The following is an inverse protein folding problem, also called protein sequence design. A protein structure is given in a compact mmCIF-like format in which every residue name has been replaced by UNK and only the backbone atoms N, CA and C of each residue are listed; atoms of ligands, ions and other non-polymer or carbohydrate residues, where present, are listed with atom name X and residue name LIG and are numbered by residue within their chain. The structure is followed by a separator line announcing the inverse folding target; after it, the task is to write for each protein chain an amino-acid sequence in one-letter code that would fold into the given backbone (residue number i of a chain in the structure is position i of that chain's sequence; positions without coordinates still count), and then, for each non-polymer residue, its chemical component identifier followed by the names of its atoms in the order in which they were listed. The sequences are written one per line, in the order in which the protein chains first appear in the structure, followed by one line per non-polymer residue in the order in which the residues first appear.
data_IF_797239135156
#
_entry.id   IF_797239135156
#
_cell.length_a   1.000
_cell.length_b   1.000
_cell.length_c   1.000
_cell.angle_alpha   90.00
_cell.angle_beta   90.00
_cell.angle_gamma   90.00
#
_symmetry.space_group_name_H-M   'P 1'
#
loop_
_entity.id
_entity.type
_entity.pdbx_description
1 polymer ?
#
# COMPACT_ATOMS: atom_id res chain seq x y z
N UNK A 1 9.26 -13.59 26.19
CA UNK A 1 8.54 -13.71 27.35
C UNK A 1 6.90 -14.51 26.46
N UNK A 2 5.91 -15.10 27.01
CA UNK A 2 5.11 -15.69 26.57
C UNK A 2 4.01 -14.59 26.28
N UNK A 3 3.60 -14.69 24.91
CA UNK A 3 2.41 -13.92 24.66
C UNK A 3 0.90 -14.23 25.07
N UNK A 4 0.09 -13.53 25.13
CA UNK A 4 -1.53 -13.61 25.74
C UNK A 4 -2.09 -15.08 24.96
N UNK A 5 -2.49 -16.18 25.15
CA UNK A 5 -2.94 -17.24 24.61
C UNK A 5 -4.55 -16.78 23.86
N UNK A 6 -5.20 -16.13 24.56
CA UNK A 6 -6.25 -15.58 23.93
C UNK A 6 -5.92 -14.57 22.26
N UNK A 7 -5.19 -14.14 22.82
CA UNK A 7 -5.05 -12.68 21.43
C UNK A 7 -4.33 -13.65 20.95
N UNK A 8 -3.64 -14.71 20.91
CA UNK A 8 -3.12 -15.66 20.09
C UNK A 8 -4.28 -16.65 19.31
N UNK A 9 -4.54 -17.02 19.87
CA UNK A 9 -5.90 -17.75 19.36
C UNK A 9 -6.82 -17.14 18.72
N UNK A 10 -7.24 -15.69 18.53
CA UNK A 10 -7.85 -14.52 18.10
C UNK A 10 -8.98 -14.71 18.91
N UNK A 11 -9.26 -15.41 20.17
CA UNK A 11 -11.04 -15.46 20.92
C UNK A 11 -10.67 -14.41 21.86
N UNK A 12 -10.19 -13.10 21.88
CA UNK A 12 -10.41 -11.88 22.95
C UNK A 12 -11.38 -10.83 21.80
N UNK A 13 -12.29 -10.22 22.12
CA UNK A 13 -13.05 -9.28 21.55
C UNK A 13 -12.88 -8.12 22.20
N UNK A 14 -12.69 -6.93 21.85
CA UNK A 14 -12.86 -5.49 22.13
C UNK A 14 -13.73 -4.60 21.10
N UNK A 15 -14.45 -5.26 20.45
CA UNK A 15 -15.66 -4.39 19.42
C UNK A 15 -16.11 -3.18 19.99
N UNK A 16 -16.70 -3.67 21.47
CA UNK A 16 -17.63 -2.44 22.13
C UNK A 16 -17.67 -2.30 23.22
N UNK A 17 -18.11 -1.11 23.95
CA UNK A 17 -18.30 -1.09 25.49
C UNK A 17 -18.72 -1.69 26.69
N UNK A 18 -19.82 -3.24 26.26
CA UNK A 18 -20.11 -4.02 26.93
C UNK A 18 -18.53 -5.08 27.34
N UNK A 19 -17.42 -5.22 26.48
CA UNK A 19 -17.04 -5.90 26.62
C UNK A 19 -15.64 -5.27 27.78
N UNK A 20 -13.93 -6.02 27.19
CA UNK A 20 -13.57 -6.49 26.27
C UNK A 20 -14.68 -8.16 27.39
N UNK A 21 -14.61 -8.95 26.22
CA UNK A 21 -15.17 -10.31 26.05
C UNK A 21 -14.09 -11.09 25.95
N UNK A 22 -13.32 -12.40 26.71
CA UNK A 22 -12.67 -13.48 26.59
C UNK A 22 -13.78 -14.56 26.15
N UNK A 23 -13.26 -15.53 25.17
CA UNK A 23 -13.92 -16.83 25.41
C UNK A 23 -12.89 -17.95 25.05
N UNK A 24 -13.47 -19.23 25.72
CA UNK A 24 -12.30 -20.61 25.43
C UNK A 24 -12.08 -20.36 24.31
N UNK A 25 -10.98 -20.72 23.92
CA UNK A 25 -10.50 -21.53 22.68
C UNK A 25 -10.38 -22.48 22.45
N UNK A 26 -11.25 -23.46 23.50
CA UNK A 26 -10.79 -24.84 23.64
C UNK A 26 -13.01 -25.12 23.57
N UNK A 27 -13.69 -25.64 22.80
CA UNK A 27 -15.18 -26.07 22.68
C UNK A 27 -15.08 -26.52 24.07
N UNK A 28 -16.82 -26.34 24.55
CA UNK A 28 -16.95 -27.62 25.76
C UNK A 28 -16.05 -26.79 27.06
N UNK A 29 -15.41 -26.00 26.97
CA UNK A 29 -14.75 -25.69 28.14
C UNK A 29 -14.64 -24.00 28.17
N UNK A 30 -14.83 -23.72 29.62
CA UNK A 30 -14.86 -21.99 30.06
C UNK A 30 -15.81 -21.07 29.51
N UNK A 31 -15.68 -19.81 29.56
CA UNK A 31 -17.04 -19.05 28.42
C UNK A 31 -16.98 -19.22 27.15
N UNK A 32 -18.12 -19.85 26.36
CA UNK A 32 -18.17 -20.00 25.12
C UNK A 32 -19.34 -18.85 24.38
N UNK A 33 -19.00 -17.71 25.10
CA UNK A 33 -19.84 -16.63 24.46
C UNK A 33 -19.85 -15.45 24.84
N UNK A 34 -19.22 -14.40 24.05
CA UNK A 34 -19.31 -12.94 24.56
C UNK A 34 -20.56 -12.33 25.24
N UNK A 35 -20.94 -11.06 25.73
CA UNK A 35 -22.01 -10.43 26.25
C UNK A 35 -23.03 -10.51 25.53
N UNK A 36 -23.29 -10.35 24.03
CA UNK A 36 -24.00 -9.49 23.01
C UNK A 36 -24.09 -11.45 22.34
N UNK A 37 -23.99 -12.73 22.60
CA UNK A 37 -23.50 -13.88 22.25
C UNK A 37 -23.22 -14.63 21.27
N UNK A 38 -22.21 -13.82 21.08
CA UNK A 38 -21.17 -13.93 19.94
C UNK A 38 -20.30 -15.10 20.14
N UNK A 39 -20.00 -16.15 19.20
CA UNK A 39 -19.31 -17.26 20.06
C UNK A 39 -17.69 -17.11 19.50
N UNK A 40 -16.68 -17.97 19.37
CA UNK A 40 -15.48 -18.29 19.74
C UNK A 40 -15.22 -17.72 17.43
N UNK A 41 -15.90 -18.79 17.00
CA UNK A 41 -15.91 -18.06 15.26
C UNK A 41 -16.34 -17.19 15.24
N UNK A 42 -17.24 -16.74 15.45
CA UNK A 42 -17.76 -15.04 14.93
C UNK A 42 -16.57 -14.02 15.75
N UNK A 43 -15.87 -14.64 16.51
CA UNK A 43 -14.74 -13.31 17.31
C UNK A 43 -13.88 -13.37 16.06
N UNK A 44 -13.46 -14.80 16.33
CA UNK A 44 -12.37 -14.71 15.53
C UNK A 44 -12.37 -14.43 14.47
N UNK A 45 -13.26 -14.36 13.35
CA UNK A 45 -13.91 -14.16 11.92
C UNK A 45 -13.52 -12.37 11.84
N UNK A 46 -14.19 -11.76 12.93
CA UNK A 46 -14.60 -10.36 12.99
C UNK A 46 -13.31 -9.32 13.33
N UNK A 47 -12.26 -10.50 14.32
CA UNK A 47 -10.70 -10.11 14.06
C UNK A 47 -9.66 -10.03 13.45
N UNK A 48 -9.88 -11.46 12.52
CA UNK A 48 -9.38 -11.35 11.25
C UNK A 48 -9.84 -10.31 9.92
N UNK A 49 -11.24 -10.31 10.23
CA UNK A 49 -11.67 -9.21 8.98
C UNK A 49 -11.36 -7.89 9.30
N UNK A 50 -11.10 -7.87 10.41
CA UNK A 50 -10.33 -6.23 10.82
C UNK A 50 -8.56 -5.72 10.34
N UNK A 51 -8.14 -7.57 10.63
CA UNK A 51 -6.62 -7.15 10.05
C UNK A 51 -6.36 -7.07 8.22
N UNK A 52 -7.51 -7.65 7.36
CA UNK A 52 -7.74 -7.26 6.26
C UNK A 52 -7.81 -5.97 5.89
N UNK A 53 -9.07 -5.85 6.87
CA UNK A 53 -9.21 -3.77 6.54
C UNK A 53 -8.25 -3.24 6.73
N UNK A 54 -7.57 -3.36 7.59
CA UNK A 54 -6.69 -2.53 8.00
C UNK A 54 -5.37 -2.63 6.79
N UNK A 55 -4.66 -3.92 6.36
CA UNK A 55 -4.22 -4.02 5.62
C UNK A 55 -4.61 -3.11 4.09
N UNK A 56 -5.88 -3.33 3.95
CA UNK A 56 -6.64 -3.09 2.37
C UNK A 56 -6.51 -1.24 2.79
N UNK A 57 -6.58 -0.60 3.85
CA UNK A 57 -7.17 0.65 4.03
C UNK A 57 -5.23 0.79 3.89
N UNK A 58 -4.19 0.35 4.39
CA UNK A 58 -2.86 1.16 4.38
C UNK A 58 -2.61 1.09 2.75
N UNK A 59 -3.20 0.49 1.92
CA UNK A 59 -2.48 0.37 0.25
C UNK A 59 -3.84 1.13 -0.17
N UNK A 60 -4.98 1.77 0.08
CA UNK A 60 -5.64 2.69 -0.47
C UNK A 60 -5.02 3.54 -0.12
N UNK A 61 -4.84 4.36 0.73
CA UNK A 61 -4.32 5.58 0.89
C UNK A 61 -2.98 5.88 0.38
N UNK A 62 -2.22 4.68 0.52
CA UNK A 62 -1.02 4.68 -0.43
C UNK A 62 -1.10 5.01 -1.94
N UNK A 63 -1.96 4.41 -2.49
CA UNK A 63 -2.37 4.54 -4.16
C UNK A 63 -3.11 5.62 -4.50
N UNK A 64 -3.91 5.81 -4.04
CA UNK A 64 -4.70 7.69 -3.30
C UNK A 64 -3.57 8.63 -3.50
N UNK A 65 -2.56 8.56 -2.67
CA UNK A 65 -1.67 9.53 -2.59
C UNK A 65 -0.69 9.78 -3.58
N UNK A 66 -0.82 8.92 -4.50
CA UNK A 66 0.23 8.60 -5.59
C UNK A 66 -0.72 9.09 -6.57
N UNK A 67 -1.97 8.84 -7.01
CA UNK A 67 -3.26 9.37 -7.84
C UNK A 67 -3.26 10.84 -7.36
N UNK A 68 -3.31 11.31 -6.36
CA UNK A 68 -3.34 12.90 -6.26
C UNK A 68 -2.45 13.63 -6.80
N UNK A 69 -0.99 12.78 -6.38
CA UNK A 69 0.44 13.15 -7.20
C UNK A 69 -0.01 13.58 -8.43
N UNK A 70 -0.63 12.25 -9.26
CA UNK A 70 -0.17 12.43 -11.00
C UNK A 70 -1.52 13.21 -10.96
N UNK A 71 -2.24 13.80 -10.74
CA UNK A 71 -3.83 14.88 -10.80
C UNK A 71 -3.46 15.92 -10.70
N UNK A 72 -2.12 16.14 -9.68
CA UNK A 72 -1.24 17.58 -10.31
C UNK A 72 0.16 17.40 -10.85
N UNK A 73 0.33 16.97 -11.30
CA UNK A 73 1.39 16.78 -12.21
C UNK A 73 1.11 18.14 -13.38
N UNK A 74 2.75 18.00 -13.78
CA UNK A 74 2.70 18.66 -14.65
C UNK A 74 4.06 19.50 -15.22
N UNK A 75 4.28 19.55 -16.57
CA UNK A 75 5.48 19.99 -17.38
C UNK A 75 5.91 20.37 -16.53
N UNK A 76 6.39 21.80 -15.86
CA UNK A 76 7.16 22.69 -15.18
C UNK A 76 6.92 22.41 -13.62
N UNK A 77 6.71 21.11 -13.18
CA UNK A 77 6.23 20.72 -11.44
C UNK A 77 7.10 19.95 -11.53
N UNK A 78 7.15 19.92 -9.71
CA UNK A 78 7.79 18.79 -9.11
C UNK A 78 7.33 17.16 -9.64
N UNK A 79 6.10 16.67 -9.73
CA UNK A 79 5.52 16.13 -10.58
C UNK A 79 5.33 15.73 -11.95
N UNK A 80 5.41 14.66 -12.53
CA UNK A 80 5.74 14.78 -13.97
C UNK A 80 5.53 13.47 -14.32
N UNK A 81 4.81 13.31 -15.50
CA UNK A 81 4.86 12.62 -16.59
C UNK A 81 5.81 11.61 -16.90
N UNK A 82 6.58 10.72 -16.59
CA UNK A 82 7.81 10.02 -17.25
C UNK A 82 7.94 8.96 -18.23
N UNK A 83 6.79 8.16 -17.90
CA UNK A 83 6.04 6.69 -18.88
C UNK A 83 4.86 7.23 -19.38
N UNK A 84 4.76 7.95 -20.71
CA UNK A 84 3.73 8.50 -21.70
C UNK A 84 2.91 7.39 -22.29
N UNK A 85 3.80 6.01 -22.76
CA UNK A 85 3.38 5.36 -23.86
C UNK A 85 2.54 4.31 -22.71
N UNK A 86 3.35 4.13 -21.04
CA UNK A 86 2.05 3.56 -19.94
C UNK A 86 1.07 4.21 -19.73
N UNK A 87 1.23 5.66 -19.85
CA UNK A 87 -0.24 6.19 -19.20
C UNK A 87 -1.03 6.18 -20.50
N UNK A 88 -0.94 6.12 -22.06
CA UNK A 88 -1.44 6.10 -22.86
C UNK A 88 -2.24 4.30 -22.90
N UNK A 89 -1.52 3.43 -22.84
CA UNK A 89 -1.81 2.46 -22.83
C UNK A 89 -2.98 2.35 -21.73
N UNK A 90 -2.74 2.66 -20.34
CA UNK A 90 -3.70 2.33 -19.28
C UNK A 90 -5.03 3.23 -19.54
N UNK A 91 -4.64 4.24 -19.80
CA UNK A 91 -5.98 5.01 -20.78
C UNK A 91 -7.03 4.42 -21.31
N UNK A 92 -6.33 4.12 -22.67
CA UNK A 92 -6.67 2.93 -23.91
C UNK A 92 -7.39 2.37 -23.09
N UNK A 93 -7.20 1.09 -22.11
CA UNK A 93 -7.21 0.39 -21.12
C UNK A 93 -8.89 0.64 -20.48
N UNK A 94 -8.79 1.65 -20.32
CA UNK A 94 -9.80 2.18 -19.15
C UNK A 94 -10.94 2.75 -19.92
N UNK A 95 -10.39 3.12 -21.01
CA UNK A 95 -12.23 3.50 -22.03
C UNK A 95 -11.71 4.85 -22.10
N UNK A 96 -10.76 5.77 -21.85
CA UNK A 96 -10.52 7.07 -22.35
C UNK A 96 -10.66 7.34 -24.06
N UNK A 97 -11.59 8.36 -24.09
CA UNK A 97 -11.43 8.68 -25.99
C UNK A 97 -9.98 9.21 -26.08
N UNK A 98 -9.45 9.01 -27.33
CA UNK A 98 -8.32 9.63 -28.47
C UNK A 98 -7.37 9.49 -26.90
N UNK A 99 -7.16 8.28 -26.10
CA UNK A 99 -6.12 8.13 -25.08
C UNK A 99 -4.46 8.35 -26.23
N UNK A 100 -4.58 7.88 -27.39
CA UNK A 100 -3.47 7.88 -28.67
C UNK A 100 -2.97 9.33 -28.74
N UNK A 101 -3.53 10.45 -29.03
CA UNK A 101 -3.67 11.61 -28.98
C UNK A 101 -3.84 12.74 -28.38
N UNK A 102 -4.88 12.48 -27.20
CA UNK A 102 -4.98 13.95 -26.41
C UNK A 102 -3.39 14.13 -25.52
N UNK A 103 -3.67 15.32 -24.87
CA UNK A 103 -1.94 16.01 -24.47
C UNK A 103 -2.04 15.46 -23.58
N UNK A 104 -0.71 15.09 -23.27
CA UNK A 104 0.00 14.34 -21.76
C UNK A 104 -0.80 14.60 -20.39
N UNK A 105 -0.68 15.83 -19.79
CA UNK A 105 -1.18 16.16 -19.14
C UNK A 105 -2.72 16.01 -18.74
N UNK A 106 -3.61 16.70 -20.18
CA UNK A 106 -5.14 16.29 -19.78
C UNK A 106 -5.34 15.07 -19.76
N UNK A 107 -4.80 14.38 -19.99
CA UNK A 107 -5.36 12.56 -20.35
C UNK A 107 -4.34 11.92 -18.90
N UNK A 108 -3.24 12.68 -18.18
CA UNK A 108 -3.19 12.60 -17.07
C UNK A 108 -3.95 12.54 -15.66
N UNK A 109 -4.68 13.58 -15.89
CA UNK A 109 -5.78 14.72 -15.22
C UNK A 109 -7.13 13.88 -15.31
N UNK A 110 -7.30 13.59 -16.31
CA UNK A 110 -8.55 12.59 -16.85
C UNK A 110 -8.53 11.05 -16.12
N UNK A 111 -7.30 10.73 -16.33
CA UNK A 111 -7.28 9.27 -15.99
C UNK A 111 -7.20 9.57 -14.51
N UNK A 112 -6.76 10.41 -13.76
CA UNK A 112 -6.91 10.18 -12.31
C UNK A 112 -7.65 10.34 -11.48
N UNK A 113 -8.52 11.10 -12.47
CA UNK A 113 -9.97 11.15 -11.65
C UNK A 113 -10.67 10.51 -12.12
N UNK A 114 -10.55 9.44 -13.06
CA UNK A 114 -11.21 8.14 -13.09
C UNK A 114 -10.80 7.35 -11.82
N UNK A 115 -9.53 7.37 -11.47
CA UNK A 115 -8.93 6.16 -10.77
C UNK A 115 -9.39 6.93 -8.71
N UNK A 116 -9.60 8.07 -9.09
CA UNK A 116 -10.30 8.67 -7.78
C UNK A 116 -11.55 7.76 -7.56
N UNK A 117 -12.42 7.59 -8.46
CA UNK A 117 -13.51 6.33 -8.53
C UNK A 117 -13.52 5.23 -8.16
N UNK A 118 -12.34 4.52 -8.68
CA UNK A 118 -11.90 3.19 -7.99
C UNK A 118 -11.99 3.33 -5.98
N UNK A 119 -11.77 4.26 -5.59
CA UNK A 119 -11.66 4.21 -3.74
C UNK A 119 -13.24 4.68 -3.86
N UNK A 120 -14.30 5.60 -4.58
CA UNK A 120 -15.92 5.52 -3.95
C UNK A 120 -16.71 5.70 -4.80
N UNK A 121 -16.60 4.97 -6.04
CA UNK A 121 -17.52 4.77 -7.30
C UNK A 121 -18.86 4.41 -5.89
N UNK A 122 -20.28 4.66 -6.53
CA UNK A 122 -21.42 4.35 -5.79
C UNK A 122 -22.00 2.99 -6.69
N UNK A 123 -21.20 2.40 -7.75
CA UNK A 123 -21.77 1.29 -8.55
C UNK A 123 -20.98 0.35 -9.51
N UNK A 124 -20.69 -0.25 -9.66
CA UNK A 124 -19.86 -1.32 -10.70
C UNK A 124 -19.01 -1.64 -9.34
N UNK A 125 -17.84 -2.81 -10.18
CA UNK A 125 -16.51 -2.92 -9.66
C UNK A 125 -15.52 -2.67 -10.00
N UNK A 126 -14.47 -2.75 -9.88
CA UNK A 126 -12.64 -2.21 -9.55
C UNK A 126 -12.68 -2.45 -11.49
N UNK A 127 -12.16 -1.32 -11.98
CA UNK A 127 -11.44 -1.74 -13.48
C UNK A 127 -10.40 -2.40 -13.98
N UNK A 128 -9.67 -2.69 -13.14
CA UNK A 128 -8.41 -3.66 -13.07
C UNK A 128 -9.24 -5.49 -13.15
N UNK A 129 -9.88 -5.18 -12.88
CA UNK A 129 -10.46 -7.33 -12.82
C UNK A 129 -10.78 -7.76 -14.05
N UNK A 130 -10.86 -6.75 -15.17
CA UNK A 130 -10.67 -7.22 -16.05
C UNK A 130 -9.25 -7.67 -17.23
N UNK A 131 -8.19 -7.44 -15.91
CA UNK A 131 -7.32 -8.12 -16.61
C UNK A 131 -6.88 -9.80 -16.09
N UNK A 132 -7.72 -9.88 -15.17
CA UNK A 132 -7.80 -11.73 -14.89
C UNK A 132 -8.57 -12.67 -15.66
N UNK A 133 -8.17 -13.81 -15.66
CA UNK A 133 -8.68 -14.44 -16.85
C UNK A 133 -10.42 -14.63 -16.73
N UNK A 134 -10.91 -15.07 -17.56
CA UNK A 134 -12.63 -14.45 -17.68
C UNK A 134 -13.09 -15.71 -16.94
N UNK A 135 -12.46 -17.03 -16.62
CA UNK A 135 -13.31 -18.22 -15.65
C UNK A 135 -13.04 -17.45 -14.24
N UNK A 136 -12.13 -16.68 -14.19
CA UNK A 136 -11.80 -16.31 -12.78
C UNK A 136 -12.69 -15.14 -12.55
N UNK A 137 -12.79 -14.20 -13.30
CA UNK A 137 -14.15 -12.92 -13.37
C UNK A 137 -15.35 -13.70 -12.77
N UNK A 138 -15.89 -14.49 -13.82
CA UNK A 138 -16.84 -15.55 -13.48
C UNK A 138 -17.04 -16.31 -11.96
N UNK A 139 -15.94 -16.76 -11.46
CA UNK A 139 -16.16 -17.02 -10.09
C UNK A 139 -16.50 -16.32 -9.06
N UNK A 140 -15.70 -14.76 -9.44
CA UNK A 140 -16.01 -13.93 -8.42
C UNK A 140 -16.82 -13.32 -8.58
N UNK A 141 -18.02 -13.18 -9.95
CA UNK A 141 -19.67 -12.76 -9.99
C UNK A 141 -19.92 -13.75 -9.00
N UNK A 142 -20.35 -15.21 -9.61
CA UNK A 142 -20.84 -16.30 -9.15
C UNK A 142 -21.19 -15.98 -7.39
N UNK A 143 -19.54 -16.35 -6.61
CA UNK A 143 -19.14 -15.88 -5.16
C UNK A 143 -19.91 -14.98 -4.80
N UNK A 144 -20.14 -13.85 -5.69
CA UNK A 144 -20.37 -12.33 -5.18
C UNK A 144 -19.22 -11.63 -4.12
N UNK A 145 -18.19 -11.98 -4.69
CA UNK A 145 -16.68 -11.50 -4.52
C UNK A 145 -16.03 -10.75 -5.18
N UNK A 146 -16.55 -10.39 -6.54
CA UNK A 146 -15.76 -9.20 -7.42
C UNK A 146 -15.57 -7.73 -6.35
N UNK A 147 -14.49 -7.08 -6.07
CA UNK A 147 -14.58 -6.10 -5.29
C UNK A 147 -15.04 -4.72 -6.05
N UNK A 148 -16.12 -4.14 -5.19
CA UNK A 148 -16.13 -3.10 -5.57
C UNK A 148 -15.52 -1.52 -5.35
N UNK A 149 -15.67 -0.28 -4.83
CA UNK A 149 -14.75 0.45 -4.60
C UNK A 149 -13.97 0.53 -3.42
N UNK A 150 -12.92 0.28 -3.24
CA UNK A 150 -11.86 0.08 -2.39
C UNK A 150 -11.70 0.56 -1.00
N UNK A 151 -12.59 1.57 -0.87
CA UNK A 151 -12.81 2.29 0.57
C UNK A 151 -14.38 1.51 0.85
N UNK A 152 -15.29 1.38 0.22
CA UNK A 152 -16.50 0.75 -0.05
C UNK A 152 -16.34 -0.77 0.61
N UNK A 153 -15.27 -1.30 0.54
CA UNK A 153 -15.39 -2.88 0.77
C UNK A 153 -14.62 -2.61 2.68
N UNK A 154 -13.64 -1.87 2.48
CA UNK A 154 -12.82 -1.67 3.90
C UNK A 154 -14.29 -0.89 5.00
N UNK A 155 -15.12 0.72 4.25
CA UNK A 155 -16.17 0.42 5.15
C UNK A 155 -17.03 -0.63 5.58
N UNK A 156 -17.78 -1.44 4.40
CA UNK A 156 -18.41 -2.72 4.32
C UNK A 156 -18.19 -3.78 5.64
N UNK A 157 -16.69 -3.74 5.59
CA UNK A 157 -16.13 -4.97 6.46
C UNK A 157 -15.85 -4.63 8.09
N UNK A 158 -16.06 -3.23 8.23
CA UNK A 158 -15.81 -2.46 9.47
C UNK A 158 -17.52 -2.66 9.92
N UNK A 159 -18.39 -2.15 9.20
CA UNK A 159 -19.42 -2.03 9.64
C UNK A 159 -19.87 -3.98 10.33
N UNK A 160 -19.40 -4.57 8.88
CA UNK A 160 -19.97 -6.14 9.08
C UNK A 160 -19.04 -6.78 10.68
N UNK A 161 -18.25 -5.84 11.37
CA UNK A 161 -17.53 -6.35 12.40
C UNK A 161 -18.12 -6.00 13.65
N UNK A 162 -18.95 -5.13 13.39
CA UNK A 162 -19.48 -4.31 14.54
C UNK A 162 -20.18 -5.00 15.26
N UNK A 163 -21.02 -5.11 17.01
CA UNK A 163 -21.61 -5.65 17.37
C UNK A 163 -23.11 -5.64 16.90
N UNK A 164 -23.65 -6.62 17.07
CA UNK A 164 -24.78 -7.04 16.36
C UNK A 164 -25.50 -6.75 14.97
N UNK A 165 -23.83 -6.54 13.78
CA UNK A 165 -23.78 -7.14 12.37
C UNK A 165 -23.92 -8.17 12.03
N UNK A 166 -22.55 -8.71 11.20
CA UNK A 166 -23.06 -9.77 10.79
C UNK A 166 -22.01 -11.16 11.55
N UNK A 167 -22.58 -12.02 12.07
CA UNK A 167 -22.45 -12.84 13.35
C UNK A 167 -22.03 -14.49 12.33
N UNK A 168 -22.53 -14.89 11.04
CA UNK A 168 -21.83 -15.53 10.43
C UNK A 168 -20.60 -15.47 10.39
N UNK A 169 -19.50 -16.71 10.34
CA UNK A 169 -18.26 -16.31 10.18
C UNK A 169 -17.54 -16.68 8.66
N UNK A 170 -18.35 -17.52 7.65
CA UNK A 170 -18.19 -17.86 6.53
C UNK A 170 -18.64 -16.12 5.37
N UNK A 171 -19.72 -15.63 6.06
CA UNK A 171 -20.26 -14.47 5.74
C UNK A 171 -19.18 -13.37 5.96
N UNK A 172 -17.93 -13.15 6.86
CA UNK A 172 -17.22 -12.27 7.20
C UNK A 172 -16.00 -12.76 6.63
N UNK A 173 -15.85 -14.01 6.20
CA UNK A 173 -14.53 -14.64 6.02
C UNK A 173 -14.82 -14.04 3.96
N UNK A 174 -15.85 -14.34 3.58
CA UNK A 174 -16.16 -13.62 1.84
C UNK A 174 -16.64 -12.24 1.76
N UNK A 175 -16.81 -11.75 2.73
CA UNK A 175 -16.50 -10.19 2.71
C UNK A 175 -15.15 -9.72 3.03
N UNK A 176 -13.97 -10.51 4.24
CA UNK A 176 -12.86 -10.72 4.08
C UNK A 176 -11.93 -10.63 2.61
N UNK A 177 -12.26 -11.73 2.28
CA UNK A 177 -11.81 -11.98 0.73
C UNK A 177 -12.19 -10.80 -0.68
N UNK A 178 -13.16 -10.37 -0.83
CA UNK A 178 -13.69 -9.13 -1.26
C UNK A 178 -12.76 -7.95 -1.32
N UNK A 179 -12.76 -7.56 0.02
CA UNK A 179 -11.97 -6.68 0.92
C UNK A 179 -10.37 -6.68 0.36
N UNK A 180 -9.44 -7.82 0.56
CA UNK A 180 -8.23 -8.25 0.25
C UNK A 180 -7.81 -8.34 -1.40
N UNK A 181 -9.54 -8.61 -2.21
CA UNK A 181 -9.04 -8.25 -3.64
C UNK A 181 -9.26 -7.19 -4.25
N UNK A 182 -9.86 -5.91 -3.26
CA UNK A 182 -10.09 -4.91 -3.35
C UNK A 182 -8.62 -3.86 -3.64
N UNK A 183 -7.92 -4.56 -2.67
CA UNK A 183 -6.44 -4.25 -2.95
C UNK A 183 -5.35 -4.36 -4.13
N UNK A 184 -5.54 -5.52 -3.76
CA UNK A 184 -4.26 -6.39 -5.04
C UNK A 184 -4.98 -5.85 -6.42
N UNK A 185 -6.45 -6.13 -6.79
CA UNK A 185 -6.72 -5.42 -7.99
C UNK A 185 -7.12 -4.29 -8.44
N UNK A 186 -7.21 -2.94 -6.90
CA UNK A 186 -7.51 -1.88 -6.93
C UNK A 186 -6.10 -1.14 -6.40
N UNK A 187 -6.30 -0.60 -4.83
CA UNK A 187 -5.63 -0.54 -4.03
C UNK A 187 -3.56 -0.11 -4.35
N UNK A 188 -3.12 -1.52 -4.59
CA UNK A 188 -1.97 -1.87 -4.93
C UNK A 188 -1.69 -1.75 -6.48
N UNK A 189 -2.40 -2.20 -7.46
CA UNK A 189 -2.56 -2.10 -8.75
C UNK A 189 -2.35 -0.69 -9.51
N UNK A 190 -2.88 0.13 -9.19
CA UNK A 190 -3.06 1.25 -9.30
C UNK A 190 -1.78 2.17 -8.08
N UNK A 191 -1.60 1.94 -7.34
CA UNK A 191 -0.21 2.57 -6.82
C UNK A 191 1.27 1.88 -8.08
N UNK A 192 0.88 0.78 -8.67
CA UNK A 192 2.11 0.61 -9.11
C UNK A 192 1.95 0.91 -10.75
N UNK A 193 0.68 0.98 -11.16
CA UNK A 193 0.69 1.05 -12.50
C UNK A 193 1.21 2.90 -12.84
N UNK A 194 0.68 3.45 -11.49
CA UNK A 194 0.73 4.85 -11.56
C UNK A 194 1.81 5.67 -10.98
N UNK A 195 2.55 4.75 -10.37
CA UNK A 195 4.05 4.96 -9.67
C UNK A 195 4.73 4.53 -11.04
N UNK A 196 4.69 4.20 -12.21
CA UNK A 196 5.70 4.02 -13.48
C UNK A 196 4.91 4.77 -14.13
N UNK A 197 4.31 5.31 -14.62
CA UNK A 197 3.36 6.45 -15.35
C UNK A 197 4.28 7.50 -14.63
N UNK A 198 4.25 8.17 -13.20
CA UNK A 198 5.02 8.82 -12.91
C UNK A 198 5.99 9.02 -12.34
N UNK A 199 6.85 7.86 -12.38
CA UNK A 199 8.60 7.86 -11.98
C UNK A 199 8.94 6.69 -12.79
N UNK A 200 8.48 6.51 -13.54
CA UNK A 200 9.50 5.62 -14.78
C UNK A 200 9.20 4.09 -14.72
N UNK A 201 8.70 3.24 -15.67
CA UNK A 201 8.80 1.85 -15.42
C UNK A 201 10.28 0.88 -15.33
N UNK A 202 10.22 0.49 -13.85
CA UNK A 202 11.44 -0.06 -13.77
C UNK A 202 12.63 -0.87 -14.91
N UNK A 203 13.43 -0.37 -15.47
CA UNK A 203 14.42 -1.48 -16.12
C UNK A 203 15.51 -1.69 -15.26
N UNK A 204 16.02 -3.46 -15.73
CA UNK A 204 16.75 -3.90 -15.21
C UNK A 204 18.18 -2.90 -15.41
N UNK A 205 18.60 -2.81 -14.32
CA UNK A 205 20.02 -2.69 -13.31
C UNK A 205 20.17 -2.97 -12.00
N UNK A 206 21.73 -2.72 -11.78
CA UNK A 206 22.32 -3.18 -10.50
C UNK A 206 22.26 -2.40 -9.50
N UNK A 207 22.01 -3.15 -8.45
CA UNK A 207 21.81 -2.39 -6.80
C UNK A 207 22.38 -3.36 -5.88
N UNK A 208 23.28 -2.71 -4.55
CA UNK A 208 23.55 -3.39 -3.55
C UNK A 208 22.75 -3.68 -2.22
N UNK A 209 22.74 -4.99 -1.51
CA UNK A 209 22.12 -4.59 -0.56
C UNK A 209 23.00 -5.13 0.78
N UNK A 210 22.36 -4.56 1.74
CA UNK A 210 22.87 -4.93 3.67
C UNK A 210 23.31 -3.86 4.29
N UNK A 211 23.64 -3.85 5.25
CA UNK A 211 24.14 -2.47 6.09
C UNK A 211 25.35 -1.95 5.42
N UNK A 212 26.30 -2.79 4.98
CA UNK A 212 27.66 -2.54 3.93
C UNK A 212 27.48 -1.40 3.37
N UNK A 213 26.30 -0.80 2.49
CA UNK A 213 26.11 -0.04 1.87
C UNK A 213 26.14 1.34 2.22
N UNK A 214 26.24 1.56 3.50
CA UNK A 214 26.71 2.59 4.30
C UNK A 214 27.95 3.45 4.05
N UNK A 215 28.23 4.19 4.16
CA UNK A 215 29.31 4.84 3.49
C UNK A 215 29.78 5.82 4.99
N UNK A 216 30.44 5.35 5.33
CA UNK A 216 31.24 6.27 6.58
C UNK A 216 32.08 7.74 6.19
N UNK A 217 32.20 7.88 4.55
CA UNK A 217 33.08 9.04 4.14
C UNK A 217 31.97 9.81 3.15
N UNK A 218 30.21 9.89 3.50
CA UNK A 218 29.16 9.91 2.84
C UNK A 218 28.09 10.33 3.89
N UNK A 219 27.28 11.99 3.43
CA UNK A 219 26.20 11.79 4.14
C UNK A 219 25.16 10.45 4.15
N UNK A 220 24.94 9.30 5.13
CA UNK A 220 23.85 8.83 4.67
C UNK A 220 22.80 9.69 4.89
N UNK A 221 21.86 9.17 4.39
CA UNK A 221 20.01 9.29 4.22
C UNK A 221 19.52 8.26 3.92
N UNK A 222 18.85 7.66 5.03
CA UNK A 222 17.52 6.58 5.15
C UNK A 222 16.44 6.85 4.99
N UNK A 223 16.03 6.24 3.39
CA UNK A 223 14.62 6.71 3.51
C UNK A 223 13.57 5.35 3.89
N UNK A 224 12.97 5.47 4.70
CA UNK A 224 11.62 3.95 5.22
C UNK A 224 10.17 4.85 4.58
N UNK A 225 9.43 3.86 5.06
CA UNK A 225 8.37 3.62 4.53
C UNK A 225 7.90 3.56 3.51
N UNK A 226 7.02 4.23 2.95
CA UNK A 226 6.09 3.45 1.38
C UNK A 226 5.80 5.12 0.46
N UNK A 227 6.02 5.86 0.44
CA UNK A 227 5.43 6.88 -0.03
C UNK A 227 6.29 7.11 -0.85
N UNK A 228 6.28 6.74 -2.14
CA UNK A 228 7.52 6.70 -3.39
C UNK A 228 7.39 8.47 -3.81
N UNK A 229 6.39 9.62 -3.60
CA UNK A 229 5.92 10.85 -3.83
C UNK A 229 6.94 11.70 -3.01
N UNK A 230 7.48 11.29 -1.73
CA UNK A 230 8.44 12.20 -1.21
C UNK A 230 9.96 11.25 -1.33
N UNK A 231 10.06 9.81 -1.67
CA UNK A 231 11.13 9.86 -1.28
C UNK A 231 11.85 9.92 -3.01
N UNK A 232 10.97 9.95 -4.29
CA UNK A 232 11.36 10.38 -5.53
C UNK A 232 12.32 11.78 -4.96
N UNK A 233 11.61 12.84 -4.41
CA UNK A 233 11.95 13.75 -4.23
C UNK A 233 12.71 14.48 -3.64
N UNK A 234 13.12 13.01 -2.53
CA UNK A 234 14.64 13.42 -1.70
C UNK A 234 15.71 12.94 -2.58
N UNK A 235 15.91 12.01 -3.11
CA UNK A 235 16.43 11.17 -4.46
C UNK A 235 17.06 12.69 -5.56
N UNK A 236 16.18 13.10 -5.82
CA UNK A 236 16.62 14.17 -6.91
C UNK A 236 16.79 15.58 -6.04
N UNK A 237 16.99 15.90 -4.76
CA UNK A 237 16.81 16.65 -4.19
C UNK A 237 19.11 16.36 -4.01
N UNK A 238 19.19 14.87 -3.28
CA UNK A 238 20.65 14.52 -2.95
C UNK A 238 21.63 14.39 -4.25
N UNK A 239 21.16 14.49 -5.80
CA UNK A 239 21.41 14.98 -7.16
C UNK A 239 21.97 16.12 -7.12
N UNK A 240 21.05 17.46 -6.58
CA UNK A 240 21.43 18.87 -6.64
C UNK A 240 23.00 18.90 -6.38
N UNK A 241 23.62 19.67 -8.07
CA UNK A 241 24.73 20.27 -7.62
C UNK A 241 25.47 20.58 -5.97
N UNK A 242 24.10 21.68 -6.01
CA UNK A 242 24.23 22.82 -4.47
C UNK A 242 24.29 21.81 -3.35
N UNK A 243 23.17 20.89 -3.40
CA UNK A 243 23.28 20.02 -2.34
C UNK A 243 24.59 18.92 -1.99
N UNK A 244 25.14 18.25 -3.53
CA UNK A 244 26.38 18.06 -3.43
C UNK A 244 27.73 18.75 -2.97
N UNK A 245 27.80 19.82 -3.31
CA UNK A 245 28.49 21.20 -2.78
C UNK A 245 28.76 21.62 -1.23
N UNK A 246 27.36 21.41 -0.78
CA UNK A 246 27.34 21.83 0.31
C UNK A 246 27.43 20.03 1.39
N UNK A 247 26.89 19.05 0.83
CA UNK A 247 28.22 18.07 1.77
C UNK A 247 29.50 17.66 1.62
N UNK A 248 30.06 18.60 0.47
CA UNK A 248 31.31 18.21 0.64
C UNK A 248 32.10 19.26 1.31
N UNK A 249 31.76 20.96 1.19
CA UNK A 249 32.17 21.54 2.08
C UNK A 249 31.69 21.39 3.44
N UNK A 250 31.42 20.19 3.64
CA UNK A 250 31.17 19.93 5.38
C UNK A 250 32.13 18.98 5.62
N UNK A 251 32.72 18.40 4.44
CA UNK A 251 33.77 17.30 5.13
C UNK A 251 33.67 15.76 4.78
N UNK A 252 31.98 15.46 3.79
CA UNK A 252 31.62 14.60 3.24
C UNK A 252 32.28 14.68 1.70
N UNK A 253 32.41 13.19 1.39
CA UNK A 253 32.66 13.00 -0.24
C UNK A 253 31.38 13.11 -0.91
N UNK A 254 30.06 13.04 -0.49
CA UNK A 254 29.12 13.47 -1.48
C UNK A 254 27.67 13.41 -0.47
N UNK A 255 26.45 12.43 -0.87
CA UNK A 255 25.20 12.33 -0.10
C UNK A 255 24.95 10.68 -0.52
N UNK A 256 24.87 9.85 0.23
CA UNK A 256 24.22 8.27 -0.10
C UNK A 256 23.01 8.17 0.10
N UNK A 257 22.07 8.32 -0.78
CA UNK A 257 20.47 7.51 -0.22
C UNK A 257 20.78 6.32 -0.17
N UNK A 258 20.26 5.63 1.29
CA UNK A 258 20.12 4.08 1.15
C UNK A 258 18.36 4.17 1.31
N UNK A 259 17.76 2.75 1.29
CA UNK A 259 16.85 2.66 1.24
C UNK A 259 16.46 1.53 2.66
N UNK A 260 15.44 1.48 2.74
CA UNK A 260 14.81 0.94 3.72
C UNK A 260 13.45 -0.04 3.53
N UNK A 261 13.07 -1.06 3.75
CA UNK A 261 11.60 -1.58 3.34
C UNK A 261 11.13 -1.30 1.95
N UNK A 262 9.52 -0.87 1.58
CA UNK A 262 9.38 -0.79 0.39
C UNK A 262 9.60 0.39 -0.28
N UNK A 263 9.74 1.93 0.50
CA UNK A 263 10.20 2.97 -0.32
C UNK A 263 11.73 2.83 -0.56
N UNK A 264 12.71 1.71 -0.01
CA UNK A 264 13.96 1.59 -0.55
C UNK A 264 13.69 0.32 -1.60
N UNK A 265 12.67 -0.35 -1.90
CA UNK A 265 12.47 -0.67 -3.09
C UNK A 265 11.73 -0.16 -4.23
N UNK A 266 11.28 0.63 -4.08
CA UNK A 266 10.50 1.58 -5.09
C UNK A 266 12.21 2.66 -5.52
N UNK A 267 12.71 2.96 -4.77
CA UNK A 267 14.12 3.82 -5.32
C UNK A 267 15.06 2.91 -6.02
N UNK A 268 14.88 1.62 -5.45
CA UNK A 268 15.87 0.57 -5.86
C UNK A 268 15.69 0.22 -7.34
N UNK A 269 14.29 0.31 -8.15
CA UNK A 269 14.10 -0.31 -9.04
C UNK A 269 13.90 0.57 -10.05
N UNK A 270 13.41 1.94 -9.68
CA UNK A 270 13.74 3.03 -10.82
C UNK A 270 15.01 4.04 -10.74
N UNK A 271 15.83 3.94 -9.46
CA UNK A 271 17.32 4.39 -9.73
C UNK A 271 18.01 3.78 -9.05
N UNK A 272 17.93 3.03 -8.94
CA UNK A 272 19.19 1.94 -8.56
C UNK A 272 19.95 1.78 -7.24
N UNK A 273 19.24 2.69 -6.46
CA UNK A 273 19.40 2.90 -4.88
C UNK A 273 19.88 1.77 -3.98
N UNK A 274 20.59 2.15 -3.21
CA UNK A 274 21.29 0.83 -2.71
C UNK A 274 20.26 0.23 -1.23
N UNK A 275 19.66 -0.80 -0.68
CA UNK A 275 19.00 -1.38 0.33
C UNK A 275 19.74 -1.53 1.52
N UNK A 276 19.78 -0.74 2.55
CA UNK A 276 20.31 -0.86 3.73
C UNK A 276 19.82 -2.56 4.53
N UNK A 277 18.35 -2.77 4.01
CA UNK A 277 17.71 -3.75 4.66
C UNK A 277 16.24 -4.23 4.63
N UNK A 278 15.67 -4.59 5.59
CA UNK A 278 14.44 -4.95 5.67
C UNK A 278 13.98 -4.62 6.71
N UNK A 279 12.38 -4.78 7.35
CA UNK A 279 12.03 -4.49 8.55
C UNK A 279 12.66 -4.54 9.74
N UNK A 280 13.32 -5.89 10.10
CA UNK A 280 14.24 -6.64 11.05
C UNK A 280 15.15 -5.71 11.31
N UNK A 281 16.15 -4.81 10.21
CA UNK A 281 17.54 -4.49 9.99
C UNK A 281 17.09 -2.71 10.54
N UNK A 282 15.76 -2.25 10.52
CA UNK A 282 15.66 -1.29 10.39
C UNK A 282 16.41 0.10 12.38
N UNK A 283 16.50 -0.59 12.88
CA UNK A 283 17.17 -0.12 14.01
C UNK A 283 18.25 -0.36 14.31
N UNK A 284 19.17 -2.07 13.56
CA UNK A 284 20.21 -1.92 13.76
C UNK A 284 20.65 -0.89 12.35
N UNK A 285 20.31 -0.65 11.73
CA UNK A 285 20.90 0.80 10.24
C UNK A 285 21.28 1.59 11.41
N UNK A 286 20.86 2.42 12.29
CA UNK A 286 20.26 3.43 13.16
C UNK A 286 22.27 3.23 13.82
N UNK A 287 22.06 1.75 14.32
CA UNK A 287 23.24 1.44 15.83
C UNK A 287 24.51 1.73 14.85
N UNK A 288 24.27 1.59 13.55
CA UNK A 288 25.66 1.84 12.79
C UNK A 288 26.67 2.77 12.95
N UNK A 289 25.60 4.08 13.78
CA UNK A 289 26.65 5.44 13.99
C UNK A 289 26.71 6.47 12.80
N UNK A 290 25.81 5.56 11.55
CA UNK A 290 26.85 6.38 10.48
C UNK A 290 25.23 6.69 9.43
N UNK A 291 24.59 6.99 10.40
CA UNK A 291 22.55 7.44 9.83
C UNK A 291 23.05 8.82 10.05
N UNK A 292 22.83 9.97 8.92
CA UNK A 292 22.41 11.39 9.47
C UNK A 292 21.21 11.49 9.46
N UNK A 293 20.58 11.12 8.92
CA UNK A 293 19.06 11.52 8.81
C UNK A 293 18.35 10.01 8.42
N UNK A 294 16.85 9.70 9.03
CA UNK A 294 16.00 8.52 8.26
C UNK A 294 14.67 9.84 8.37
N UNK A 295 14.84 9.67 7.09
CA UNK A 295 12.77 10.31 6.12
C UNK A 295 12.01 9.39 6.24
#
# INVERSE_FOLDING_TARGET
KAQCGFGEAGVCCRICAMGPCRVSPVPGKGAERGICGANADTIVARNFARMVAGGTSAHSDHARDIVHAMHGAKAEGPFKIRDEAKLRRIAGEWGIEAADTKETYALAHELADMALQEFGKPFGTQRFLKRAPIARQELWERERIAPRAIDMEVTTLMHSTHMGCASDYESLFRRGMRTGLSDGWGGSMIGTEFSDTMYGTPPARPSSSNLGVIDAEMVNVLIHGHDPNLAEMVVLAAQNPEMVELAKAKGAKGINIVGMCCTGNEMTMRHGIKIAGNFYQQEMCIITGAIEAVV
#
